data_IF_793437757204
#
_entry.id   IF_793437757204
#
_cell.length_a   1.000
_cell.length_b   1.000
_cell.length_c   1.000
_cell.angle_alpha   90.00
_cell.angle_beta   90.00
_cell.angle_gamma   90.00
#
_symmetry.space_group_name_H-M   'P 1'
#
loop_
_entity.id
_entity.type
_entity.pdbx_description
1 polymer ?
#
# COMPACT_ATOMS: atom_id res chain seq x y z
N UNK A 1 -10.24 -11.69 -17.26
CA UNK A 1 -10.50 -12.80 -18.38
C UNK A 1 -10.80 -11.67 -19.46
N UNK A 2 -11.44 -10.38 -19.74
CA UNK A 2 -10.90 -8.98 -20.29
C UNK A 2 -9.75 -8.97 -20.67
N UNK A 3 -8.83 -9.24 -20.02
CA UNK A 3 -7.43 -8.78 -20.81
C UNK A 3 -6.90 -10.08 -21.39
N UNK A 4 -6.68 -10.82 -21.36
CA UNK A 4 -6.81 -12.54 -22.08
C UNK A 4 -7.10 -12.32 -23.27
N UNK A 5 -8.59 -11.68 -23.30
CA UNK A 5 -9.20 -11.37 -24.69
C UNK A 5 -9.30 -10.58 -25.44
N UNK A 6 -8.48 -9.29 -24.67
CA UNK A 6 -7.76 -7.96 -25.33
C UNK A 6 -5.89 -8.23 -25.88
N UNK A 7 -5.79 -9.03 -25.19
CA UNK A 7 -4.01 -9.58 -25.86
C UNK A 7 -4.06 -10.29 -27.26
N UNK A 8 -5.02 -10.88 -27.31
CA UNK A 8 -5.43 -12.30 -28.58
C UNK A 8 -5.69 -11.07 -29.83
N UNK A 9 -6.51 -10.56 -29.38
CA UNK A 9 -6.74 -9.26 -30.46
C UNK A 9 -5.83 -8.65 -30.95
N UNK A 10 -5.14 -7.90 -29.50
CA UNK A 10 -4.19 -7.18 -30.06
C UNK A 10 -2.63 -7.79 -30.88
N UNK A 11 -2.67 -8.62 -31.09
CA UNK A 11 -1.13 -10.17 -31.62
C UNK A 11 -2.23 -9.83 -32.98
N UNK A 12 -3.30 -10.41 -32.94
CA UNK A 12 -4.14 -10.36 -34.52
C UNK A 12 -4.20 -9.23 -35.44
N UNK A 13 -4.28 -8.31 -34.42
CA UNK A 13 -4.29 -6.77 -35.63
C UNK A 13 -3.09 -5.88 -35.54
N UNK A 14 -2.25 -6.47 -36.09
CA UNK A 14 -1.28 -5.24 -36.47
C UNK A 14 -2.11 -4.36 -37.68
N UNK A 15 -2.01 -3.18 -37.40
CA UNK A 15 -2.56 -1.87 -38.34
C UNK A 15 -3.81 -1.51 -38.18
N UNK A 16 -4.32 -0.99 -36.87
CA UNK A 16 -5.22 0.21 -36.71
C UNK A 16 -4.59 1.44 -36.39
N UNK A 17 -4.79 3.03 -36.54
CA UNK A 17 -4.13 3.76 -36.16
C UNK A 17 -5.06 3.82 -34.84
N UNK A 18 -3.31 4.21 -34.70
CA UNK A 18 -3.76 4.31 -32.74
C UNK A 18 -4.85 5.54 -32.58
N UNK A 19 -5.88 5.81 -32.65
CA UNK A 19 -7.27 6.63 -31.43
C UNK A 19 -6.34 6.71 -30.38
N UNK A 20 -5.80 7.77 -30.19
CA UNK A 20 -5.25 8.09 -28.84
C UNK A 20 -6.57 8.71 -27.98
N UNK A 21 -6.60 7.73 -26.51
CA UNK A 21 -7.99 8.06 -25.94
C UNK A 21 -8.06 9.73 -25.26
N UNK A 22 -8.56 10.12 -25.36
CA UNK A 22 -8.85 11.75 -24.91
C UNK A 22 -8.42 12.08 -23.20
N UNK A 23 -9.22 10.84 -22.74
CA UNK A 23 -8.83 10.73 -21.31
C UNK A 23 -7.61 10.82 -20.28
N UNK A 24 -7.25 9.94 -21.41
CA UNK A 24 -5.23 9.38 -21.04
C UNK A 24 -4.76 11.08 -21.94
N UNK A 25 -5.03 11.67 -22.96
CA UNK A 25 -4.03 12.21 -23.26
C UNK A 25 -4.37 13.58 -22.39
N UNK A 26 -5.53 14.16 -22.01
CA UNK A 26 -6.00 15.16 -20.81
C UNK A 26 -5.11 14.19 -19.91
N UNK A 27 -5.10 13.22 -19.24
CA UNK A 27 -4.03 12.90 -17.93
C UNK A 27 -3.17 12.99 -17.89
N UNK A 28 -2.27 12.63 -19.08
CA UNK A 28 -0.73 12.62 -19.14
C UNK A 28 -0.31 14.05 -19.08
N UNK A 29 -1.10 15.29 -19.46
CA UNK A 29 -1.09 16.63 -19.76
C UNK A 29 -0.81 17.13 -18.42
N UNK A 30 -1.92 16.64 -17.68
CA UNK A 30 -1.99 17.65 -16.57
C UNK A 30 -1.17 16.77 -15.48
N UNK A 31 -0.88 16.11 -15.22
CA UNK A 31 -0.24 15.05 -14.21
C UNK A 31 1.33 15.24 -14.46
N UNK A 32 2.08 15.84 -16.18
CA UNK A 32 3.16 16.17 -16.55
C UNK A 32 3.28 17.76 -16.24
N UNK A 33 2.22 18.88 -15.87
CA UNK A 33 2.39 20.00 -15.65
C UNK A 33 2.69 20.39 -14.33
N UNK A 34 1.56 18.97 -13.53
CA UNK A 34 1.45 19.31 -12.39
C UNK A 34 2.87 18.66 -11.45
N UNK A 35 3.61 17.31 -12.61
CA UNK A 35 4.74 16.99 -11.82
C UNK A 35 6.02 18.02 -11.59
N UNK A 36 5.99 18.51 -13.25
CA UNK A 36 7.05 19.81 -13.26
C UNK A 36 7.12 21.07 -12.24
N UNK A 37 5.67 21.52 -11.56
CA UNK A 37 5.57 22.38 -10.80
C UNK A 37 6.06 21.61 -9.34
N UNK A 38 6.04 20.55 -9.26
CA UNK A 38 6.38 19.74 -7.68
C UNK A 38 7.86 19.76 -7.79
N UNK A 39 8.48 19.53 -9.43
CA UNK A 39 9.73 18.98 -9.01
C UNK A 39 10.71 20.22 -8.36
N UNK A 40 10.11 21.60 -9.55
CA UNK A 40 10.95 22.53 -9.01
C UNK A 40 10.23 23.26 -7.17
N UNK A 41 9.57 23.33 -6.49
CA UNK A 41 9.28 22.81 -4.97
C UNK A 41 9.78 22.14 -4.25
N UNK A 42 10.25 21.04 -4.59
CA UNK A 42 10.50 20.06 -3.89
C UNK A 42 12.57 20.17 -3.63
N UNK A 43 12.77 20.76 -5.02
CA UNK A 43 14.43 21.16 -5.06
C UNK A 43 14.75 22.27 -4.11
N UNK A 44 13.76 23.26 -4.29
CA UNK A 44 13.19 24.30 -3.17
C UNK A 44 13.75 23.78 -1.73
N UNK A 45 13.10 23.08 -1.41
CA UNK A 45 12.81 22.43 -0.50
C UNK A 45 14.15 21.83 -0.01
N UNK A 46 14.74 21.06 -0.61
CA UNK A 46 15.87 20.04 -0.85
C UNK A 46 17.05 21.00 -0.55
N UNK A 47 17.15 22.30 -1.48
CA UNK A 47 17.99 23.14 -1.14
C UNK A 47 18.27 23.63 0.00
N UNK A 48 16.88 23.71 0.39
CA UNK A 48 16.80 24.75 2.03
C UNK A 48 17.65 23.71 3.08
N UNK A 49 17.00 22.28 3.03
CA UNK A 49 17.71 21.42 3.97
C UNK A 49 18.96 21.15 4.07
N UNK A 50 19.75 21.16 2.04
CA UNK A 50 21.05 21.22 2.44
C UNK A 50 21.90 22.72 3.09
N UNK A 51 21.04 23.10 2.88
CA UNK A 51 21.62 24.78 3.25
C UNK A 51 21.74 25.16 5.20
N UNK A 52 20.85 23.78 5.80
CA UNK A 52 20.45 24.38 7.42
C UNK A 52 22.20 24.47 8.00
N UNK A 53 22.62 24.58 8.01
CA UNK A 53 24.01 24.26 8.23
C UNK A 53 24.97 25.82 7.98
N UNK A 54 24.17 26.72 7.62
CA UNK A 54 24.95 28.25 7.48
C UNK A 54 23.94 29.33 7.32
N UNK A 55 24.05 30.03 8.10
CA UNK A 55 22.98 31.55 8.35
C UNK A 55 21.30 31.65 7.71
N UNK A 56 20.46 31.87 8.69
CA UNK A 56 18.78 31.76 8.46
C UNK A 56 18.94 33.13 7.78
N UNK A 57 18.01 32.98 6.43
CA UNK A 57 17.28 33.29 5.79
C UNK A 57 17.20 33.78 4.02
N UNK A 58 16.46 32.36 3.67
CA UNK A 58 16.60 32.25 2.34
C UNK A 58 15.57 33.08 2.28
N UNK A 59 15.26 33.85 1.54
CA UNK A 59 14.09 34.62 0.90
C UNK A 59 13.57 33.41 -0.18
N UNK A 60 11.97 32.64 -0.09
CA UNK A 60 11.81 32.44 -1.41
C UNK A 60 11.96 33.11 -2.73
N UNK A 61 12.60 32.53 -3.67
CA UNK A 61 12.85 32.93 -5.03
C UNK A 61 11.59 33.03 -5.16
N UNK A 62 11.33 34.20 -6.32
CA UNK A 62 10.24 34.64 -7.10
C UNK A 62 9.64 33.71 -8.11
N UNK A 63 10.72 32.84 -8.70
CA UNK A 63 10.44 31.11 -9.49
C UNK A 63 9.87 30.05 -8.84
N UNK A 64 10.03 29.95 -7.39
CA UNK A 64 9.39 28.92 -6.77
C UNK A 64 7.93 29.73 -6.04
N UNK A 65 7.90 30.83 -5.48
CA UNK A 65 6.46 31.04 -5.73
C UNK A 65 5.51 31.19 -6.24
N UNK A 66 6.19 31.49 -7.83
CA UNK A 66 5.63 31.71 -9.03
C UNK A 66 4.78 29.55 -9.07
N UNK A 67 5.73 28.43 -9.10
CA UNK A 67 5.64 27.17 -9.21
C UNK A 67 4.21 27.09 -8.36
N UNK A 68 4.61 27.12 -6.64
CA UNK A 68 3.53 27.36 -5.56
C UNK A 68 2.17 27.99 -6.47
N UNK A 69 2.23 29.02 -7.10
CA UNK A 69 0.43 29.35 -7.01
C UNK A 69 0.21 28.42 -8.32
N UNK A 70 1.18 28.00 -9.04
CA UNK A 70 0.61 27.42 -10.38
C UNK A 70 -0.03 26.16 -9.73
N UNK A 71 1.24 25.20 -8.62
CA UNK A 71 1.01 24.05 -8.47
C UNK A 71 -1.08 24.38 -8.20
N UNK A 72 -1.25 25.19 -6.98
CA UNK A 72 -2.47 25.58 -6.12
C UNK A 72 -3.65 25.80 -7.46
N UNK A 73 -3.41 26.21 -8.60
CA UNK A 73 -4.24 26.44 -9.42
C UNK A 73 -4.32 25.20 -10.34
N UNK A 74 -3.17 24.53 -10.45
CA UNK A 74 -3.48 23.26 -11.66
C UNK A 74 -4.22 21.99 -10.67
N UNK A 75 -3.96 21.58 -9.27
CA UNK A 75 -4.16 21.17 -8.17
C UNK A 75 -6.12 21.09 -8.41
N UNK A 76 -6.26 22.70 -8.16
CA UNK A 76 -7.47 22.56 -8.31
C UNK A 76 -8.41 22.45 -10.07
N UNK A 77 -7.83 22.73 -11.06
CA UNK A 77 -8.17 22.32 -11.95
C UNK A 77 -8.04 20.72 -12.22
N UNK A 78 -7.33 19.98 -11.66
CA UNK A 78 -6.92 18.90 -12.06
C UNK A 78 -8.01 17.77 -11.12
N UNK A 79 -8.56 18.64 -9.97
CA UNK A 79 -9.70 18.19 -9.22
C UNK A 79 -11.26 18.09 -10.16
N UNK A 80 -11.06 19.28 -10.33
CA UNK A 80 -12.54 19.68 -11.21
C UNK A 80 -12.36 18.26 -12.66
N UNK A 81 -11.48 18.61 -13.16
CA UNK A 81 -11.47 17.80 -14.13
C UNK A 81 -11.62 16.01 -13.97
N UNK A 82 -11.13 15.32 -12.93
CA UNK A 82 -11.04 14.25 -12.13
C UNK A 82 -12.44 13.99 -11.99
N UNK A 83 -13.50 15.49 -10.79
CA UNK A 83 -14.32 15.13 -10.75
C UNK A 83 -15.74 14.80 -12.17
N UNK A 84 -15.74 15.53 -13.59
CA UNK A 84 -15.95 15.40 -14.13
C UNK A 84 -15.86 14.31 -15.41
N UNK A 85 -15.05 13.56 -14.82
CA UNK A 85 -14.60 12.43 -15.77
C UNK A 85 -13.76 12.94 -16.68
N UNK A 86 -12.96 13.73 -16.77
CA UNK A 86 -12.22 14.51 -18.19
C UNK A 86 -10.92 13.36 -17.93
N UNK A 87 -10.40 12.71 -16.68
CA UNK A 87 -9.30 12.36 -16.53
C UNK A 87 -9.18 10.77 -15.90
N UNK A 88 -8.80 9.73 -17.10
CA UNK A 88 -8.69 8.50 -16.60
C UNK A 88 -8.03 8.52 -15.47
N UNK A 89 -9.16 7.59 -14.40
CA UNK A 89 -8.69 7.57 -12.73
C UNK A 89 -8.21 7.46 -12.64
N UNK A 90 -7.77 5.69 -13.13
CA UNK A 90 -6.74 5.11 -12.52
C UNK A 90 -5.23 5.27 -12.95
N UNK A 91 -4.89 5.77 -14.07
CA UNK A 91 -3.58 6.50 -14.42
C UNK A 91 -3.32 7.76 -13.61
N UNK A 92 -4.46 8.48 -13.37
CA UNK A 92 -4.28 9.77 -12.64
C UNK A 92 -4.06 9.64 -11.20
N UNK A 93 -4.74 8.58 -10.31
CA UNK A 93 -4.80 7.69 -8.62
C UNK A 93 -3.24 7.03 -8.79
N UNK A 94 -2.69 6.59 -9.89
CA UNK A 94 -1.38 5.86 -10.00
C UNK A 94 -0.61 7.16 -9.65
N UNK A 95 -0.14 7.87 -10.83
CA UNK A 95 0.40 9.35 -10.46
C UNK A 95 0.67 9.94 -9.33
N UNK A 96 -1.11 9.99 -8.39
CA UNK A 96 -0.91 10.61 -7.17
C UNK A 96 0.17 9.92 -6.61
N UNK A 97 0.01 8.43 -6.25
CA UNK A 97 0.54 7.18 -5.57
C UNK A 97 2.15 7.72 -5.72
N UNK A 98 2.47 7.68 -6.93
CA UNK A 98 3.91 7.37 -7.20
C UNK A 98 4.89 8.88 -6.76
N UNK A 99 4.00 10.33 -6.72
CA UNK A 99 4.42 11.42 -6.23
C UNK A 99 4.68 11.26 -4.73
N UNK A 100 3.91 10.47 -3.94
CA UNK A 100 4.17 10.17 -2.54
C UNK A 100 5.65 8.95 -2.21
N UNK A 101 5.30 8.05 -3.44
CA UNK A 101 6.25 6.55 -2.89
C UNK A 101 7.64 7.79 -3.58
N UNK A 102 7.57 8.57 -4.35
CA UNK A 102 9.27 9.27 -4.54
C UNK A 102 9.50 10.11 -3.67
N UNK A 103 8.56 10.73 -2.41
CA UNK A 103 9.68 11.47 -1.57
C UNK A 103 10.20 10.52 -1.20
N UNK A 104 11.54 11.36 0.15
CA UNK A 104 12.63 10.57 1.16
C UNK A 104 12.28 10.68 2.39
N UNK A 105 13.06 10.07 3.03
CA UNK A 105 12.94 10.31 4.60
C UNK A 105 13.73 11.35 5.19
N UNK A 106 13.18 12.36 5.73
CA UNK A 106 13.50 13.54 5.51
C UNK A 106 12.85 14.71 4.88
N UNK A 107 12.37 14.33 3.78
CA UNK A 107 11.37 15.50 2.85
C UNK A 107 10.29 15.82 3.75
N UNK A 108 9.98 16.12 4.79
CA UNK A 108 8.62 16.57 5.80
C UNK A 108 7.81 17.18 5.26
N UNK A 109 8.47 18.73 4.43
CA UNK A 109 8.15 19.96 4.38
C UNK A 109 7.01 18.79 2.72
N UNK A 110 7.82 18.13 1.39
CA UNK A 110 6.97 17.98 0.75
C UNK A 110 5.79 16.89 0.91
N UNK A 111 6.14 16.44 2.31
CA UNK A 111 4.78 15.25 2.39
C UNK A 111 4.15 15.90 3.19
N UNK A 112 4.19 16.71 4.05
CA UNK A 112 3.19 17.59 4.42
C UNK A 112 2.64 18.74 3.09
N UNK A 113 3.26 19.39 2.15
CA UNK A 113 2.48 19.74 0.66
C UNK A 113 1.57 18.77 0.03
N UNK A 114 1.58 17.58 -0.02
CA UNK A 114 1.14 16.55 -0.93
C UNK A 114 -0.02 15.83 0.30
N UNK A 115 0.61 15.55 1.41
CA UNK A 115 -0.72 14.95 2.43
C UNK A 115 -2.42 15.49 1.98
N UNK A 116 -2.51 16.42 1.58
CA UNK A 116 -4.00 16.96 1.71
C UNK A 116 -4.49 16.26 0.01
N UNK A 117 -3.66 16.30 -0.82
CA UNK A 117 -4.18 15.56 -1.66
C UNK A 117 -4.43 14.19 -1.73
N UNK A 118 -3.76 13.41 -1.24
CA UNK A 118 -3.87 12.27 -0.83
C UNK A 118 -5.00 12.12 -0.40
N UNK A 119 -5.48 12.48 1.00
CA UNK A 119 -6.62 12.81 1.33
C UNK A 119 -8.20 12.96 0.90
N UNK A 120 -7.94 14.21 0.22
CA UNK A 120 -8.91 14.54 -0.71
C UNK A 120 -9.11 13.14 -1.73
N UNK A 121 -7.98 12.55 -2.38
CA UNK A 121 -8.59 11.12 -2.95
C UNK A 121 -8.80 9.91 -2.30
N UNK A 122 -8.92 10.29 -1.09
CA UNK A 122 -8.70 8.68 -0.05
C UNK A 122 -9.96 7.71 -0.57
N UNK A 123 -10.87 8.41 -0.62
CA UNK A 123 -12.47 7.68 -0.90
C UNK A 123 -12.10 6.91 -2.44
N UNK A 124 -11.29 7.69 -3.26
CA UNK A 124 -11.35 6.82 -4.81
C UNK A 124 -10.06 5.85 -5.09
N UNK A 125 -9.33 6.14 -3.99
CA UNK A 125 -8.04 4.78 -3.58
C UNK A 125 -8.84 3.36 -3.33
N UNK A 126 -9.67 2.90 -2.50
CA UNK A 126 -10.75 2.36 -1.52
C UNK A 126 -11.30 1.78 -2.52
N UNK A 127 -11.50 2.26 -3.94
CA UNK A 127 -12.57 1.55 -4.96
C UNK A 127 -11.58 0.87 -5.80
N UNK A 128 -10.10 0.63 -5.56
CA UNK A 128 -9.06 -0.21 -6.48
C UNK A 128 -8.37 -0.71 -5.43
N UNK A 129 -8.69 -2.31 -5.54
CA UNK A 129 -8.07 -3.47 -4.22
C UNK A 129 -6.20 -2.73 -4.16
N UNK A 130 -6.04 -2.91 -5.82
CA UNK A 130 -4.45 -2.51 -6.23
C UNK A 130 -3.66 -1.21 -5.56
N UNK A 131 -4.49 -0.42 -5.80
CA UNK A 131 -4.08 1.08 -5.12
C UNK A 131 -4.06 1.22 -3.75
N UNK A 132 -4.87 0.97 -3.43
CA UNK A 132 -4.81 0.75 -1.77
C UNK A 132 -3.89 0.04 -0.98
N UNK A 133 -3.41 -1.35 -1.55
CA UNK A 133 -2.30 -2.13 -0.99
C UNK A 133 -1.17 -1.36 -1.28
N UNK A 134 -0.96 -0.70 -2.34
CA UNK A 134 0.33 0.34 -2.73
C UNK A 134 0.18 1.58 -1.67
N UNK A 135 -1.07 2.07 -1.57
CA UNK A 135 -0.77 3.21 -0.10
C UNK A 135 -0.69 2.35 0.82
N UNK A 136 -1.64 1.33 1.25
CA UNK A 136 -1.32 0.90 2.52
C UNK A 136 0.09 0.46 2.87
N UNK A 137 0.50 0.16 1.91
CA UNK A 137 2.34 -0.46 1.91
C UNK A 137 3.11 1.28 2.43
N UNK A 138 2.72 1.87 1.63
CA UNK A 138 3.56 3.85 1.69
C UNK A 138 2.93 4.34 3.61
N UNK A 139 1.62 4.12 3.42
CA UNK A 139 1.43 4.55 5.33
C UNK A 139 1.84 3.59 6.50
N UNK A 140 2.20 2.44 6.21
CA UNK A 140 2.49 1.12 7.29
C UNK A 140 4.43 1.70 7.21
N UNK A 141 4.83 1.68 6.28
CA UNK A 141 6.27 1.97 6.50
C UNK A 141 6.32 3.23 7.14
N UNK A 142 6.00 4.85 6.13
CA UNK A 142 6.29 5.71 6.76
C UNK A 142 5.87 5.53 8.01
N UNK A 143 4.69 5.33 9.05
CA UNK A 143 4.32 5.18 10.47
C UNK A 143 5.33 4.59 10.96
N UNK A 144 5.76 3.53 10.43
CA UNK A 144 6.81 2.69 11.11
C UNK A 144 8.41 3.74 11.05
N UNK A 145 8.69 4.02 10.07
CA UNK A 145 9.89 5.13 10.55
C UNK A 145 9.79 6.44 11.10
N UNK A 146 8.45 7.00 11.68
CA UNK A 146 7.98 8.38 12.19
C UNK A 146 8.50 7.68 14.19
N UNK A 147 8.19 6.15 14.16
CA UNK A 147 7.84 5.58 15.38
C UNK A 147 9.75 5.44 15.54
N UNK A 148 10.20 4.49 14.73
CA UNK A 148 11.78 4.49 14.96
C UNK A 148 12.67 5.30 15.26
N UNK A 149 12.15 6.53 14.53
CA UNK A 149 13.12 8.19 14.77
C UNK A 149 13.01 8.59 16.36
N UNK A 150 11.21 8.38 16.70
CA UNK A 150 11.04 8.36 17.94
C UNK A 150 11.95 7.96 19.23
N UNK A 151 12.26 6.47 19.03
CA UNK A 151 12.94 6.13 19.69
C UNK A 151 14.22 6.18 20.15
N UNK A 152 14.97 6.61 18.94
CA UNK A 152 16.02 6.95 18.94
C UNK A 152 16.81 8.05 20.02
N UNK A 153 16.09 8.36 20.91
CA UNK A 153 17.08 9.11 22.01
C UNK A 153 17.50 8.16 23.10
N UNK A 154 19.01 8.15 23.22
CA UNK A 154 19.25 7.29 24.06
C UNK A 154 18.99 8.39 25.48
N UNK A 155 18.16 8.12 26.05
CA UNK A 155 17.37 8.68 27.61
C UNK A 155 19.02 8.54 27.89
N UNK A 156 20.02 8.71 28.75
CA UNK A 156 21.48 8.68 29.57
C UNK A 156 20.34 8.51 31.06
N UNK A 157 20.40 6.75 30.60
CA UNK A 157 20.07 6.04 31.95
C UNK A 157 21.83 5.77 32.12
N UNK A 158 21.82 6.49 33.59
CA UNK A 158 23.21 6.51 34.45
C UNK A 158 22.59 4.92 34.98
N UNK A 159 23.91 4.35 34.89
CA UNK A 159 24.08 2.75 35.24
C UNK A 159 24.08 2.85 36.91
N UNK A 160 22.83 2.90 37.62
CA UNK A 160 22.89 2.45 39.09
C UNK A 160 23.01 1.00 38.69
N UNK A 161 24.24 0.73 40.00
CA UNK A 161 24.67 -0.64 40.26
C UNK A 161 23.87 -1.55 40.74
N UNK A 162 24.17 -2.75 40.06
CA UNK A 162 23.35 -3.89 40.13
C UNK A 162 24.27 -4.48 41.72
N UNK A 163 23.39 -5.14 42.49
CA UNK A 163 23.36 -5.87 43.63
C UNK A 163 22.26 -6.70 44.48
N UNK A 164 22.33 -7.76 45.31
CA UNK A 164 21.74 -8.87 44.28
C UNK A 164 20.60 -9.28 45.32
N UNK A 165 19.95 -10.67 44.93
CA UNK A 165 18.81 -10.63 45.43
C UNK A 165 18.51 -11.63 46.78
N UNK A 166 17.13 -11.34 47.04
CA UNK A 166 16.68 -12.47 47.88
C UNK A 166 14.74 -12.73 47.54
N UNK A 167 14.40 -14.14 47.89
CA UNK A 167 13.06 -14.30 47.04
C UNK A 167 12.09 -14.08 47.85
N UNK A 168 10.80 -13.70 47.66
CA UNK A 168 9.67 -13.65 48.62
C UNK A 168 8.23 -13.64 47.62
N UNK A 169 7.62 -14.97 47.51
CA UNK A 169 6.47 -15.37 47.64
C UNK A 169 5.24 -14.46 46.83
N UNK A 170 4.24 -15.01 45.79
CA UNK A 170 3.32 -14.77 44.98
C UNK A 170 2.10 -13.66 45.64
N UNK A 171 1.84 -12.85 45.64
CA UNK A 171 0.27 -13.02 46.51
C UNK A 171 -0.28 -11.92 44.86
N UNK A 172 -1.55 -12.34 44.07
CA UNK A 172 -2.14 -11.88 43.08
C UNK A 172 -2.64 -10.34 43.48
N UNK A 173 -1.68 -9.58 43.07
CA UNK A 173 -2.00 -8.28 43.11
C UNK A 173 -2.77 -7.61 41.85
N UNK A 174 -4.49 -7.30 41.75
CA UNK A 174 -5.05 -6.79 41.17
C UNK A 174 -4.58 -5.77 39.86
N UNK A 175 -4.09 -6.04 38.72
CA UNK A 175 -3.92 -5.07 37.45
C UNK A 175 -4.37 -3.99 37.44
N UNK A 176 -4.46 -2.60 38.10
CA UNK A 176 -4.65 -1.73 37.69
C UNK A 176 -4.35 -1.56 36.51
N UNK A 177 -5.04 -0.97 35.70
CA UNK A 177 -5.02 -1.08 34.15
C UNK A 177 -4.54 0.71 33.89
N UNK A 178 -3.03 0.38 33.38
CA UNK A 178 -2.47 1.56 32.99
C UNK A 178 -2.11 1.16 31.59
N UNK A 179 -3.58 1.76 30.80
CA UNK A 179 -3.69 2.71 29.79
C UNK A 179 -2.12 2.45 28.74
N UNK A 180 -1.58 1.49 28.18
CA UNK A 180 -0.34 1.83 27.34
C UNK A 180 -0.24 3.27 26.60
N UNK A 181 0.68 4.26 26.87
CA UNK A 181 0.32 4.81 26.19
C UNK A 181 0.77 4.62 24.87
N UNK A 182 -0.08 5.47 23.92
CA UNK A 182 0.17 4.82 22.70
C UNK A 182 1.69 5.52 21.85
N UNK A 183 2.36 4.57 21.28
CA UNK A 183 3.98 5.13 20.60
C UNK A 183 4.13 6.26 20.24
N UNK A 184 2.70 6.86 19.86
CA UNK A 184 2.73 8.37 18.78
C UNK A 184 2.44 9.06 19.96
N UNK A 185 2.41 9.08 21.13
CA UNK A 185 2.18 10.70 22.24
C UNK A 185 3.05 11.32 22.10
N UNK A 186 3.96 10.79 21.82
CA UNK A 186 5.66 12.12 22.06
C UNK A 186 5.18 13.26 20.18
N UNK A 187 5.09 11.70 19.23
CA UNK A 187 5.23 12.82 18.28
C UNK A 187 3.69 13.09 17.81
N UNK A 188 2.93 13.01 18.83
CA UNK A 188 1.16 13.88 18.46
C UNK A 188 1.87 15.26 19.10
N UNK A 189 2.55 15.35 20.01
CA UNK A 189 2.89 16.64 20.51
C UNK A 189 3.68 17.61 19.89
N UNK A 190 4.25 16.81 18.37
CA UNK A 190 5.36 17.98 17.20
C UNK A 190 4.01 18.54 16.52
N UNK A 191 4.24 19.53 16.58
CA UNK A 191 2.80 20.27 15.40
C UNK A 191 3.07 20.46 14.10
N UNK A 192 4.94 19.56 13.82
CA UNK A 192 5.55 19.01 12.42
C UNK A 192 4.49 17.69 12.06
N UNK A 193 5.00 16.52 13.32
CA UNK A 193 5.00 15.29 12.83
C UNK A 193 2.93 15.16 13.06
N UNK A 194 1.93 16.12 13.79
CA UNK A 194 1.03 15.39 14.42
C UNK A 194 0.33 15.30 13.00
N UNK A 195 -0.06 16.15 12.07
CA UNK A 195 -0.78 16.24 10.93
C UNK A 195 -0.47 15.33 10.32
N UNK A 196 1.02 14.81 9.64
CA UNK A 196 1.39 13.33 8.92
C UNK A 196 0.89 12.46 9.80
N UNK A 197 1.22 12.11 10.74
CA UNK A 197 0.53 11.16 12.01
C UNK A 197 -0.60 11.06 11.99
N UNK A 198 -1.72 12.08 12.10
CA UNK A 198 -3.17 11.90 11.37
C UNK A 198 -3.36 11.40 10.13
N UNK A 199 -3.06 11.76 9.30
CA UNK A 199 -3.25 11.89 7.98
C UNK A 199 -3.18 9.72 7.25
N UNK A 200 -1.59 10.03 7.65
CA UNK A 200 -1.55 8.78 7.08
C UNK A 200 -2.33 7.30 8.40
N UNK A 201 -2.71 7.87 9.07
CA UNK A 201 -3.63 6.82 10.13
C UNK A 201 -4.82 7.16 9.79
N UNK A 202 -5.72 8.18 9.21
CA UNK A 202 -6.77 8.26 8.70
C UNK A 202 -6.90 7.23 7.27
N UNK A 203 -5.87 7.54 6.48
CA UNK A 203 -5.85 7.07 5.35
C UNK A 203 -5.99 5.53 5.45
N UNK A 204 -5.14 4.98 6.40
CA UNK A 204 -4.74 3.52 7.08
C UNK A 204 -6.29 2.77 7.45
N UNK A 205 -6.59 3.44 8.15
CA UNK A 205 -8.38 2.98 8.48
C UNK A 205 -8.94 2.99 7.77
N UNK A 206 -9.56 3.82 7.28
CA UNK A 206 -10.14 4.48 5.38
C UNK A 206 -10.22 3.16 4.51
N UNK A 207 -8.81 2.62 4.97
CA UNK A 207 -8.59 1.28 4.02
C UNK A 207 -8.84 0.00 4.36
N UNK A 208 -8.81 0.20 5.52
CA UNK A 208 -9.15 -1.13 6.56
C UNK A 208 -10.59 -1.16 6.26
N UNK A 209 -11.63 -0.10 6.38
CA UNK A 209 -12.90 -0.41 6.79
C UNK A 209 -13.15 -0.40 4.91
N UNK A 210 -13.19 0.31 4.55
CA UNK A 210 -13.39 0.07 2.93
C UNK A 210 -12.68 -0.89 1.76
N UNK A 211 -11.84 -1.18 2.17
CA UNK A 211 -10.94 -1.66 1.46
C UNK A 211 -10.29 -3.02 2.15
N UNK A 212 -10.71 -3.88 2.82
CA UNK A 212 -10.16 -4.77 3.41
C UNK A 212 -9.46 -5.93 2.50
N UNK A 213 -9.69 -6.16 1.58
CA UNK A 213 -8.69 -7.22 0.85
C UNK A 213 -7.91 -6.35 0.37
N UNK A 214 -7.62 -5.52 0.49
CA UNK A 214 -5.78 -4.75 -0.13
C UNK A 214 -4.79 -5.20 1.26
N UNK A 215 -5.61 -5.38 2.36
CA UNK A 215 -4.71 -5.51 3.24
C UNK A 215 -4.30 -7.21 3.72
N UNK A 216 -5.30 -7.89 3.53
CA UNK A 216 -5.40 -9.58 3.30
C UNK A 216 -3.68 -10.06 2.95
N UNK A 217 -2.63 -10.64 3.96
CA UNK A 217 -1.70 -11.16 2.69
C UNK A 217 -1.70 -11.91 1.56
N UNK A 218 -0.90 -11.80 0.31
CA UNK A 218 -0.97 -12.03 -0.73
C UNK A 218 0.34 -12.37 -0.82
N UNK A 219 0.71 -13.43 -2.01
CA UNK A 219 1.83 -14.12 -2.35
C UNK A 219 1.88 -13.52 -3.62
N UNK A 220 3.22 -12.43 -3.56
CA UNK A 220 3.16 -11.80 -5.03
C UNK A 220 4.59 -12.87 -5.80
N UNK A 221 4.17 -13.53 -6.78
CA UNK A 221 5.47 -14.10 -7.70
C UNK A 221 6.27 -13.34 -8.85
N UNK A 222 5.51 -12.46 -9.16
CA UNK A 222 6.32 -11.96 -10.88
C UNK A 222 5.73 -10.03 -10.64
N UNK A 223 5.15 -9.40 -9.44
CA UNK A 223 5.23 -7.59 -9.08
C UNK A 223 6.19 -7.74 -8.40
N UNK A 224 7.50 -7.04 -8.75
CA UNK A 224 8.46 -6.56 -7.83
C UNK A 224 8.01 -5.20 -7.18
N UNK A 225 6.74 -4.75 -7.55
CA UNK A 225 6.40 -3.72 -7.07
C UNK A 225 5.55 -3.96 -5.63
N UNK A 226 4.63 -5.20 -5.48
CA UNK A 226 3.91 -5.73 -4.38
C UNK A 226 4.37 -6.73 -3.56
N UNK A 227 5.58 -6.33 -2.67
CA UNK A 227 5.85 -7.17 -1.68
C UNK A 227 4.61 -8.32 -1.46
N UNK A 228 5.81 -9.47 -1.12
CA UNK A 228 4.69 -10.68 -0.22
C UNK A 228 5.24 -10.34 0.94
N UNK A 229 3.47 -10.49 1.38
CA UNK A 229 3.32 -10.49 2.70
C UNK A 229 1.44 -9.49 2.87
N UNK A 230 1.45 -9.15 4.02
CA UNK A 230 0.22 -7.71 4.38
C UNK A 230 1.23 -6.28 4.36
N UNK A 231 0.46 -5.48 4.18
CA UNK A 231 0.96 -4.31 4.27
C UNK A 231 1.04 -4.26 5.89
N UNK A 232 0.16 -4.69 6.28
CA UNK A 232 -0.32 -4.58 7.87
C UNK A 232 1.60 -4.76 8.77
N UNK A 233 2.51 -6.22 7.88
CA UNK A 233 3.09 -6.50 8.92
C UNK A 233 4.17 -5.50 9.34
N UNK A 234 4.30 -4.63 8.43
CA UNK A 234 5.39 -3.17 8.48
C UNK A 234 5.15 -2.59 9.43
N UNK A 235 4.11 -2.42 10.25
CA UNK A 235 3.71 -1.51 11.52
C UNK A 235 3.38 -2.62 12.91
N UNK A 236 4.02 -1.71 13.54
CA UNK A 236 4.16 -2.71 14.97
C UNK A 236 2.60 -2.34 15.89
N UNK A 237 1.62 -1.77 15.63
CA UNK A 237 0.82 -1.78 16.05
C UNK A 237 -0.46 -1.35 15.18
N UNK A 238 -1.44 -2.09 15.97
CA UNK A 238 -2.53 -1.88 14.77
C UNK A 238 -3.48 -0.52 14.58
N UNK A 239 -3.93 -0.91 12.97
CA UNK A 239 -4.86 0.34 12.68
C UNK A 239 -5.73 0.64 13.84
N UNK A 240 -6.54 -0.03 14.25
CA UNK A 240 -7.45 0.30 15.74
C UNK A 240 -7.00 0.90 16.69
N UNK A 241 -5.76 0.79 17.05
CA UNK A 241 -5.14 1.54 17.84
C UNK A 241 -3.84 2.82 17.47
N UNK A 242 -4.35 3.49 16.15
CA UNK A 242 -3.51 4.02 15.74
C UNK A 242 -4.18 5.87 16.12
N UNK A 243 -3.51 6.83 15.58
CA UNK A 243 -4.56 8.11 16.30
C UNK A 243 -5.73 8.78 15.47
N UNK A 244 -6.85 9.29 15.85
CA UNK A 244 -7.68 8.81 15.31
C UNK A 244 -8.13 11.07 15.93
N UNK A 245 -8.18 11.52 14.51
CA UNK A 245 -9.06 12.81 14.57
C UNK A 245 -10.34 12.68 15.21
N UNK A 246 -10.61 13.30 16.32
CA UNK A 246 -12.28 13.37 16.31
C UNK A 246 -11.98 14.14 17.93
N UNK A 247 -13.74 14.87 18.06
CA UNK A 247 -14.00 15.59 18.78
C UNK A 247 -15.14 14.75 19.72
N UNK A 248 -15.90 13.75 18.75
CA UNK A 248 -16.91 13.01 19.80
C UNK A 248 -16.05 11.82 20.35
N UNK A 249 -15.83 11.58 21.65
CA UNK A 249 -15.53 10.01 21.99
C UNK A 249 -16.44 8.91 22.00
N UNK A 250 -17.63 9.15 21.89
CA UNK A 250 -18.31 7.74 21.54
C UNK A 250 -18.36 7.74 19.97
N UNK A 251 -18.42 8.52 19.42
CA UNK A 251 -17.88 8.06 17.43
C UNK A 251 -16.90 7.31 17.45
N UNK A 252 -15.72 8.15 17.92
CA UNK A 252 -14.49 7.01 17.86
C UNK A 252 -14.51 5.91 18.27
N UNK A 253 -14.84 5.32 19.28
CA UNK A 253 -15.39 4.08 19.94
C UNK A 253 -15.71 3.48 19.03
N UNK A 254 -16.87 3.37 18.55
CA UNK A 254 -17.75 2.42 17.88
C UNK A 254 -16.37 2.51 16.21
N UNK A 255 -16.00 3.40 15.57
CA UNK A 255 -14.97 3.18 14.84
C UNK A 255 -14.64 2.31 15.37
N UNK A 256 -13.49 2.84 16.00
CA UNK A 256 -12.28 1.87 16.87
C UNK A 256 -13.00 0.18 17.11
N UNK A 257 -14.28 -0.35 17.63
CA UNK A 257 -14.87 -1.69 17.56
C UNK A 257 -14.85 -2.47 15.95
N UNK A 258 -15.61 -1.28 15.21
CA UNK A 258 -15.46 -2.10 13.59
C UNK A 258 -14.09 -1.97 13.45
N UNK A 259 -12.88 -1.64 13.18
CA UNK A 259 -11.69 -1.48 13.13
C UNK A 259 -10.98 -3.10 13.39
N UNK A 260 -11.36 -3.04 14.66
CA UNK A 260 -11.29 -4.52 15.13
C UNK A 260 -12.17 -5.81 14.73
N UNK A 261 -13.30 -5.63 14.32
CA UNK A 261 -13.88 -6.54 13.79
C UNK A 261 -13.41 -6.98 12.28
N UNK A 262 -13.00 -5.70 11.17
CA UNK A 262 -11.91 -6.05 10.11
C UNK A 262 -11.15 -6.18 10.17
N UNK A 263 -9.72 -6.14 11.00
CA UNK A 263 -8.81 -6.27 11.56
C UNK A 263 -8.87 -7.90 11.80
N UNK A 264 -9.53 -8.64 12.73
CA UNK A 264 -9.80 -10.25 12.67
C UNK A 264 -10.10 -10.84 11.32
N UNK A 265 -11.09 -9.83 10.51
CA UNK A 265 -11.43 -10.88 9.47
C UNK A 265 -10.42 -10.87 8.23
N UNK A 266 -9.54 -9.75 8.52
CA UNK A 266 -8.36 -9.82 7.60
C UNK A 266 -7.21 -10.71 7.91
N UNK A 267 -7.37 -10.68 9.00
CA UNK A 267 -6.34 -12.06 9.70
C UNK A 267 -7.00 -13.49 9.58
N UNK A 268 -7.87 -13.89 9.50
CA UNK A 268 -8.52 -14.99 9.38
C UNK A 268 -8.40 -15.12 7.94
N UNK A 269 -8.38 -14.19 6.74
CA UNK A 269 -8.55 -14.33 5.33
C UNK A 269 -7.11 -14.82 5.26
N UNK A 270 -6.17 -13.83 5.77
CA UNK A 270 -4.55 -14.04 5.65
C UNK A 270 -4.16 -15.29 5.91
N UNK A 271 -4.50 -15.95 6.98
CA UNK A 271 -4.36 -17.61 7.56
C UNK A 271 -4.85 -18.38 6.21
N UNK A 272 -6.62 -18.32 5.89
CA UNK A 272 -7.02 -18.84 4.74
C UNK A 272 -6.00 -19.00 3.36
N UNK A 273 -5.12 -17.64 2.89
CA UNK A 273 -4.19 -17.56 1.93
C UNK A 273 -3.41 -18.90 2.39
N UNK A 274 -2.69 -18.78 3.54
CA UNK A 274 -1.56 -19.41 3.64
C UNK A 274 -1.78 -20.77 4.09
N UNK A 275 -2.93 -21.35 4.15
CA UNK A 275 -3.76 -23.09 3.50
C UNK A 275 -3.91 -22.71 2.45
N UNK A 276 -3.95 -22.18 1.21
CA UNK A 276 -4.33 -22.35 0.15
C UNK A 276 -5.35 -22.55 -0.02
N UNK A 277 -6.45 -21.90 1.05
CA UNK A 277 -8.10 -21.68 1.04
C UNK A 277 -8.18 -23.13 1.07
N UNK A 278 -7.84 -23.74 1.34
CA UNK A 278 -7.84 -25.38 1.58
C UNK A 278 -8.07 -25.35 3.00
N UNK A 279 -9.08 -26.93 3.25
CA UNK A 279 -9.40 -27.21 4.65
C UNK A 279 -8.47 -29.19 4.47
N UNK A 280 -7.58 -29.47 5.68
CA UNK A 280 -6.70 -30.44 5.22
C UNK A 280 -7.86 -31.77 4.97
N UNK A 281 -8.78 -31.75 5.21
CA UNK A 281 -10.35 -32.78 4.80
C UNK A 281 -10.51 -32.53 3.67
N UNK A 282 -10.35 -31.51 3.29
CA UNK A 282 -10.67 -31.19 1.73
C UNK A 282 -10.07 -31.90 0.55
N UNK A 283 -8.81 -31.43 0.59
CA UNK A 283 -7.89 -31.95 -0.16
C UNK A 283 -7.78 -33.30 -0.81
N UNK A 284 -8.05 -34.38 0.43
CA UNK A 284 -8.34 -35.87 0.40
C UNK A 284 -9.51 -36.19 -0.42
N UNK A 285 -10.48 -35.56 -1.02
CA UNK A 285 -11.90 -35.70 -1.50
C UNK A 285 -11.32 -35.10 -2.82
N UNK A 286 -12.19 -36.00 -4.11
CA UNK A 286 -12.01 -35.84 -5.14
C UNK A 286 -12.68 -34.08 -5.80
N UNK A 287 -13.47 -33.48 -5.18
CA UNK A 287 -13.68 -32.07 -4.82
C UNK A 287 -12.25 -31.23 -4.38
N UNK A 288 -11.47 -31.49 -3.73
CA UNK A 288 -10.26 -30.97 -3.28
C UNK A 288 -9.14 -30.53 -4.27
N UNK A 289 -9.22 -32.12 -5.58
CA UNK A 289 -7.92 -31.89 -6.19
C UNK A 289 -8.53 -31.19 -7.44
N UNK A 290 -10.29 -30.88 -7.80
CA UNK A 290 -10.61 -29.99 -8.63
C UNK A 290 -10.28 -28.54 -8.27
N UNK A 291 -10.72 -28.07 -6.94
CA UNK A 291 -10.55 -27.08 -6.39
C UNK A 291 -9.23 -26.47 -6.85
N UNK A 292 -8.21 -27.34 -6.30
CA UNK A 292 -6.66 -27.29 -6.21
C UNK A 292 -6.11 -26.80 -7.80
N UNK A 293 -6.51 -27.57 -8.72
CA UNK A 293 -6.44 -27.38 -10.86
C UNK A 293 -7.03 -26.03 -10.26
N UNK A 294 -8.39 -25.67 -10.10
CA UNK A 294 -9.14 -23.91 -10.37
C UNK A 294 -7.76 -23.04 -9.54
N UNK A 295 -7.59 -23.41 -8.81
CA UNK A 295 -7.02 -21.94 -7.93
C UNK A 295 -5.69 -22.61 -8.43
N UNK A 296 -4.86 -23.43 -8.94
CA UNK A 296 -3.64 -23.24 -9.60
C UNK A 296 -3.81 -22.35 -11.05
N UNK A 297 -4.73 -22.86 -11.56
CA UNK A 297 -5.16 -22.02 -12.88
C UNK A 297 -5.28 -20.62 -12.59
N UNK A 298 -5.93 -19.88 -11.63
CA UNK A 298 -6.25 -18.56 -11.12
C UNK A 298 -5.00 -18.09 -10.92
N UNK A 299 -3.93 -18.94 -9.90
CA UNK A 299 -2.75 -18.25 -9.41
C UNK A 299 -1.66 -18.36 -10.84
N UNK A 300 -1.64 -18.81 -11.75
CA UNK A 300 -0.55 -19.02 -12.89
C UNK A 300 -1.15 -17.80 -13.81
N UNK A 301 -2.70 -17.61 -13.94
CA UNK A 301 -3.27 -16.64 -14.92
C UNK A 301 -2.81 -15.28 -14.13
N UNK A 302 -3.11 -15.05 -12.94
CA UNK A 302 -3.22 -13.66 -12.13
C UNK A 302 -1.38 -13.18 -12.26
N UNK A 303 -0.60 -14.51 -12.34
CA UNK A 303 0.53 -14.14 -12.34
C UNK A 303 1.40 -14.22 -13.67
N UNK A 304 0.65 -14.31 -14.89
CA UNK A 304 0.54 -13.67 -16.07
C UNK A 304 0.52 -12.43 -16.48
N UNK A 305 1.97 -11.42 -16.74
CA UNK A 305 1.82 -10.26 -17.41
C UNK A 305 1.20 -10.45 -18.94
N UNK A 306 -0.15 -9.77 -19.44
CA UNK A 306 -0.53 -10.14 -20.48
C UNK A 306 0.17 -8.10 -21.37
N UNK A 307 0.70 -7.45 -20.74
CA UNK A 307 1.08 -6.47 -21.32
C UNK A 307 2.33 -6.59 -21.69
N UNK A 308 3.29 -7.57 -21.33
CA UNK A 308 4.68 -8.12 -21.67
C UNK A 308 4.76 -9.50 -21.87
N UNK A 309 5.44 -9.41 -23.52
CA UNK A 309 5.45 -10.73 -24.13
C UNK A 309 6.74 -11.18 -24.16
N UNK A 310 8.07 -11.99 -23.31
CA UNK A 310 9.21 -12.09 -23.23
C UNK A 310 9.27 -14.07 -23.57
N UNK A 311 10.07 -14.53 -23.70
CA UNK A 311 10.42 -15.75 -23.85
C UNK A 311 9.63 -16.63 -22.25
N UNK A 312 9.75 -16.22 -21.25
CA UNK A 312 9.39 -16.91 -19.94
C UNK A 312 7.97 -16.50 -19.53
N UNK A 313 6.99 -15.38 -20.24
CA UNK A 313 5.54 -14.47 -20.32
C UNK A 313 5.19 -15.17 -21.65
N UNK A 314 4.96 -15.50 -22.42
CA UNK A 314 4.33 -15.61 -24.11
C UNK A 314 3.01 -16.88 -23.57
N UNK A 315 1.84 -16.46 -24.07
CA UNK A 315 0.94 -17.27 -24.40
C UNK A 315 0.98 -19.08 -24.41
N UNK A 316 2.14 -19.21 -25.33
CA UNK A 316 2.66 -20.84 -24.88
C UNK A 316 3.02 -21.33 -23.59
N UNK A 317 3.53 -20.44 -22.90
CA UNK A 317 4.27 -20.43 -21.62
C UNK A 317 2.89 -20.86 -20.45
N UNK A 318 2.31 -19.76 -20.81
CA UNK A 318 1.23 -20.02 -19.92
C UNK A 318 0.26 -21.06 -19.96
N UNK A 319 0.17 -21.48 -21.11
CA UNK A 319 -0.95 -22.78 -21.77
C UNK A 319 -0.67 -23.98 -21.06
N UNK A 320 1.29 -23.69 -21.62
CA UNK A 320 1.81 -25.49 -20.50
C UNK A 320 1.97 -25.08 -19.47
N UNK A 321 1.63 -24.04 -18.46
CA UNK A 321 1.63 -24.07 -17.06
C UNK A 321 0.26 -24.37 -16.70
N UNK A 322 -1.16 -24.00 -17.48
CA UNK A 322 -2.10 -24.38 -17.01
C UNK A 322 -2.98 -26.15 -17.28
N UNK A 323 -2.21 -26.06 -18.60
CA UNK A 323 -2.69 -27.66 -19.01
C UNK A 323 -1.32 -28.72 -19.56
N UNK A 324 -0.01 -28.22 -19.63
CA UNK A 324 0.88 -29.28 -19.66
C UNK A 324 1.05 -29.93 -18.46
N UNK A 325 0.21 -29.90 -17.10
CA UNK A 325 0.44 -31.00 -15.98
C UNK A 325 -0.70 -31.45 -16.60
N UNK A 326 -0.35 -32.68 -17.04
CA UNK A 326 -1.28 -33.97 -17.60
C UNK A 326 -0.49 -35.16 -17.26
N UNK A 327 -1.42 -35.88 -16.54
CA UNK A 327 -0.62 -37.22 -15.58
C UNK A 327 0.32 -37.45 -15.99
N UNK A 328 1.49 -37.65 -15.20
CA UNK A 328 3.01 -38.81 -15.40
C UNK A 328 2.41 -39.97 -16.26
N UNK A 329 2.83 -40.25 -17.22
CA UNK A 329 2.73 -41.29 -18.27
C UNK A 329 3.64 -42.96 -17.62
N UNK A 330 2.97 -42.88 -16.82
CA UNK A 330 2.74 -43.68 -15.66
C UNK A 330 2.50 -45.32 -16.16
N UNK A 331 3.49 -45.83 -17.47
CA UNK A 331 3.27 -47.24 -17.73
C UNK A 331 2.00 -48.61 -17.46
N UNK A 332 1.28 -49.17 -18.54
CA UNK A 332 0.94 -50.14 -18.91
C UNK A 332 1.80 -50.48 -19.78
N UNK A 333 3.25 -51.18 -20.13
CA UNK A 333 2.90 -52.04 -20.79
C UNK A 333 2.41 -53.11 -21.33
N UNK A 334 1.81 -53.74 -21.80
CA UNK A 334 1.27 -55.02 -22.19
C UNK A 334 1.99 -55.56 -22.68
N UNK A 335 3.16 -56.48 -22.53
CA UNK A 335 3.48 -57.86 -24.02
C UNK A 335 2.04 -58.21 -24.36
N UNK A 336 2.47 -58.52 -25.38
CA UNK A 336 2.06 -59.60 -26.03
C UNK A 336 2.33 -60.86 -25.84
N UNK A 337 1.76 -62.22 -24.93
CA UNK A 337 2.49 -63.14 -25.49
C UNK A 337 1.19 -63.25 -25.87
N UNK A 338 1.26 -64.39 -27.37
CA UNK A 338 1.02 -65.43 -28.27
C UNK A 338 1.71 -65.31 -29.27
#
# INVERSE_FOLDING_TARGET
>A
MTCAYYAAITETKVKKRHVIDPFSEWTQIITKFLWEQLQKIADFHRQLLAQACGSPSSIMPQEVEHSVKQWDYNEKLAMFMFQDGMLDRHEFLTWVLECFEKIRPGEDELLKLLLPLLLQYSSEFVQSAYLSRRLAYFCTRRLAILLDASGGHPAHHLPSQAAPALPSTPTPQPAAGNASASPFSDLLLCPQHRPVVFGLSCILQSIVLCCPSALVWHYSLTDSRIKTGSPLDHLPIAPSNLPMPGVNASFIQQVRAKLRETEEQIKERGQAVEVRWSFDKCQEATAGFTISRVLHTLEVLDSHSFERSDFSNSLDSLYNRIFGGGPSKDSHEISPDD
#
